data_IF_856623770852
#
_entry.id   IF_856623770852
#
_cell.length_a   1.000
_cell.length_b   1.000
_cell.length_c   1.000
_cell.angle_alpha   90.00
_cell.angle_beta   90.00
_cell.angle_gamma   90.00
#
_symmetry.space_group_name_H-M   'P 1'
#
loop_
_entity.id
_entity.type
_entity.pdbx_description
1 polymer ?
#
# COMPACT_ATOMS: atom_id res chain seq x y z
N UNK A 1 -18.70 15.28 33.94
CA UNK A 1 -17.00 15.61 33.32
C UNK A 1 -17.51 15.06 32.12
N UNK A 2 -17.83 15.89 31.16
CA UNK A 2 -17.52 15.23 29.42
C UNK A 2 -16.00 15.68 28.86
N UNK A 3 -15.44 14.38 28.81
CA UNK A 3 -13.89 14.72 28.66
C UNK A 3 -14.43 15.21 26.96
N UNK A 4 -13.87 16.45 26.38
CA UNK A 4 -14.06 16.86 25.41
C UNK A 4 -12.47 16.02 24.48
N UNK A 5 -13.12 14.93 23.67
CA UNK A 5 -12.16 14.05 22.68
C UNK A 5 -12.13 15.34 21.55
N UNK A 6 -11.11 16.23 21.44
CA UNK A 6 -10.55 16.96 20.42
C UNK A 6 -11.26 16.38 19.07
N UNK A 7 -12.02 17.01 18.26
CA UNK A 7 -11.93 17.61 17.08
C UNK A 7 -11.05 16.12 15.84
N UNK A 8 -11.31 15.05 16.26
CA UNK A 8 -9.97 14.35 14.97
C UNK A 8 -10.30 14.35 13.98
N UNK A 9 -10.01 15.31 13.03
CA UNK A 9 -10.12 15.30 11.75
C UNK A 9 -9.38 14.05 10.99
N UNK A 10 -9.89 13.24 10.23
CA UNK A 10 -8.93 12.44 9.52
C UNK A 10 -8.83 12.86 7.78
N UNK A 11 -7.81 13.12 7.74
CA UNK A 11 -7.75 12.79 6.06
C UNK A 11 -7.91 11.60 5.78
N UNK A 12 -8.99 11.01 5.01
CA UNK A 12 -9.10 9.76 4.57
C UNK A 12 -8.57 9.74 3.36
N UNK A 13 -7.40 9.03 2.74
CA UNK A 13 -6.67 8.76 1.63
C UNK A 13 -6.57 10.25 0.42
N UNK A 14 -4.97 10.08 0.39
CA UNK A 14 -4.94 11.02 -1.18
C UNK A 14 -4.12 9.75 -2.18
N UNK A 15 -5.13 8.96 -3.25
CA UNK A 15 -4.27 8.55 -4.16
C UNK A 15 -3.26 9.22 -4.44
N UNK A 16 -2.21 8.41 -4.35
CA UNK A 16 -0.54 8.67 -5.15
C UNK A 16 -1.17 9.78 -6.40
N UNK A 17 -1.73 9.59 -7.22
CA UNK A 17 -2.14 10.36 -8.44
C UNK A 17 -2.64 11.62 -8.23
N UNK A 18 -3.45 12.14 -7.19
CA UNK A 18 -3.70 13.26 -6.50
C UNK A 18 -2.64 13.98 -6.24
N UNK A 19 -2.74 15.54 -7.50
CA UNK A 19 -1.86 16.23 -6.89
C UNK A 19 -1.73 16.84 -5.64
N UNK A 20 -0.57 17.36 -5.23
CA UNK A 20 -0.16 17.73 -3.62
C UNK A 20 -1.03 19.04 -3.18
N UNK A 21 -1.22 19.94 -4.50
CA UNK A 21 -2.21 20.80 -4.47
C UNK A 21 -4.28 21.00 -4.19
N UNK A 22 -4.12 19.98 -4.60
CA UNK A 22 -5.61 19.48 -4.28
C UNK A 22 -5.97 19.36 -3.12
N UNK A 23 -4.62 18.86 -1.83
CA UNK A 23 -4.83 18.24 -0.68
C UNK A 23 -4.85 19.64 0.52
N UNK A 24 -4.21 20.69 -0.21
CA UNK A 24 -4.02 21.89 0.50
C UNK A 24 -5.64 22.97 0.53
N UNK A 25 -6.32 22.65 -0.81
CA UNK A 25 -7.39 23.33 -1.13
C UNK A 25 -8.58 22.54 -0.18
N UNK A 26 -8.45 21.24 0.54
CA UNK A 26 -9.76 20.39 1.38
C UNK A 26 -9.52 20.85 2.48
N UNK A 27 -8.14 21.71 3.08
CA UNK A 27 -8.17 21.68 4.54
C UNK A 27 -8.14 22.83 5.09
N UNK A 28 -9.32 23.68 5.15
CA UNK A 28 -9.16 24.84 6.02
C UNK A 28 -9.64 24.69 7.57
N UNK A 29 -9.51 23.15 7.83
CA UNK A 29 -9.61 23.32 9.87
C UNK A 29 -8.45 22.26 9.64
N UNK A 30 -7.99 22.44 11.62
CA UNK A 30 -6.85 21.84 11.59
C UNK A 30 -6.90 20.68 11.82
N UNK A 31 -6.14 19.52 11.59
CA UNK A 31 -5.95 18.01 11.70
C UNK A 31 -5.20 18.01 12.72
N UNK A 32 -5.29 16.82 13.69
CA UNK A 32 -4.34 16.20 14.62
C UNK A 32 -3.70 14.91 14.14
N UNK A 33 -4.34 14.39 13.08
CA UNK A 33 -3.35 13.02 12.40
C UNK A 33 -3.59 13.40 10.67
N UNK A 34 -2.68 12.48 9.47
CA UNK A 34 -2.82 12.12 8.45
C UNK A 34 -2.47 11.26 8.33
N UNK A 35 -3.10 10.51 7.38
CA UNK A 35 -2.90 8.42 6.64
C UNK A 35 -2.89 8.70 5.97
N UNK A 36 -1.46 8.25 5.30
CA UNK A 36 -1.48 7.75 4.12
C UNK A 36 -1.64 6.38 3.64
N UNK A 37 -2.78 6.70 2.82
CA UNK A 37 -3.42 5.26 2.38
C UNK A 37 -2.42 5.12 0.78
N UNK A 38 -1.71 3.79 0.57
CA UNK A 38 -1.25 3.55 -0.28
C UNK A 38 -1.86 2.61 -1.08
N UNK A 39 -2.88 1.69 -0.93
CA UNK A 39 -3.24 0.33 -1.25
C UNK A 39 -3.93 0.12 -2.75
N UNK A 40 -3.96 -0.65 -3.05
CA UNK A 40 -3.92 -1.41 -4.31
C UNK A 40 -5.82 -1.55 -4.23
N UNK A 41 -6.18 -0.83 -5.28
CA UNK A 41 -8.14 -1.77 -5.45
C UNK A 41 -7.58 -2.47 -6.25
N UNK A 42 -8.41 -3.79 -5.45
CA UNK A 42 -8.89 -5.18 -6.36
C UNK A 42 -9.82 -4.67 -7.64
N UNK A 43 -9.70 -5.59 -8.18
CA UNK A 43 -10.56 -5.58 -10.03
C UNK A 43 -10.53 -4.35 -10.91
N UNK A 44 -9.01 -3.88 -10.78
CA UNK A 44 -8.83 -2.98 -12.34
C UNK A 44 -8.78 -3.81 -13.08
N UNK A 45 -9.41 -3.64 -14.45
CA UNK A 45 -9.61 -4.38 -15.83
C UNK A 45 -8.31 -3.60 -16.01
N UNK A 46 -7.23 -3.95 -17.23
CA UNK A 46 -6.89 -5.42 -16.70
C UNK A 46 -6.69 -6.36 -15.77
N UNK A 47 -6.17 -7.25 -15.58
CA UNK A 47 -5.94 -7.85 -14.53
C UNK A 47 -3.92 -7.92 -14.83
N UNK A 48 -3.70 -7.68 -13.29
CA UNK A 48 -1.78 -7.50 -13.64
C UNK A 48 -1.43 -7.81 -11.89
N UNK A 49 -0.26 -8.58 -11.87
CA UNK A 49 0.32 -8.94 -11.10
C UNK A 49 0.72 -7.57 -10.10
N UNK A 50 0.55 -7.51 -9.04
CA UNK A 50 0.29 -5.94 -8.20
C UNK A 50 0.91 -6.31 -6.54
N UNK A 51 1.69 -5.56 -6.12
CA UNK A 51 1.74 -5.75 -4.62
C UNK A 51 0.23 -4.88 -3.74
N UNK A 52 -0.09 -5.17 -2.36
CA UNK A 52 -1.24 -4.59 -2.06
C UNK A 52 -0.78 -3.41 -1.55
N UNK A 53 0.33 -2.79 -1.26
CA UNK A 53 0.70 -1.65 -1.14
C UNK A 53 1.33 -0.80 -2.29
N UNK A 54 0.95 -1.03 -3.70
CA UNK A 54 1.50 -0.24 -4.41
C UNK A 54 0.57 1.04 -4.80
N UNK A 55 1.61 2.25 -4.90
CA UNK A 55 0.83 3.67 -4.97
C UNK A 55 0.91 3.48 -6.71
N UNK A 56 1.27 2.88 -7.77
CA UNK A 56 1.44 3.08 -8.66
C UNK A 56 1.60 1.99 -10.09
N UNK A 57 1.52 1.45 -10.67
CA UNK A 57 1.53 0.78 -11.78
C UNK A 57 3.48 0.39 -12.18
N UNK A 58 4.01 1.41 -11.96
CA UNK A 58 5.59 1.46 -11.67
C UNK A 58 5.99 0.71 -10.32
N UNK A 59 6.88 -0.55 -11.31
CA UNK A 59 7.37 -1.80 -9.81
C UNK A 59 7.90 -1.41 -9.11
N UNK A 60 8.15 -0.34 -8.38
CA UNK A 60 8.91 -0.19 -7.63
C UNK A 60 8.39 0.62 -6.05
N UNK A 61 8.38 -0.43 -4.83
CA UNK A 61 7.50 -0.03 -3.94
C UNK A 61 8.55 1.10 -3.08
N UNK A 62 10.37 1.36 -3.59
CA UNK A 62 10.75 2.52 -3.04
C UNK A 62 10.83 3.74 -3.88
N UNK A 63 10.09 3.17 -4.60
CA UNK A 63 9.71 5.07 -5.49
C UNK A 63 8.66 5.50 -5.20
N UNK A 64 7.60 4.73 -4.47
CA UNK A 64 6.46 5.03 -3.51
C UNK A 64 6.64 5.42 -1.92
N UNK A 65 7.73 4.62 -1.40
CA UNK A 65 8.25 5.45 -0.44
C UNK A 65 9.02 6.56 0.11
N UNK A 66 9.20 7.01 -1.34
CA UNK A 66 9.81 8.08 -1.48
C UNK A 66 9.22 9.39 -1.81
N UNK A 67 8.45 9.10 -2.31
CA UNK A 67 7.22 9.91 -3.10
C UNK A 67 6.46 10.25 -1.80
N UNK A 68 6.01 9.24 -1.06
CA UNK A 68 5.33 9.32 0.16
C UNK A 68 6.18 10.39 1.12
N UNK A 69 7.06 10.24 1.17
CA UNK A 69 8.00 10.55 2.56
C UNK A 69 9.07 12.39 2.22
N UNK A 70 9.04 12.40 0.45
CA UNK A 70 8.66 13.62 -0.02
C UNK A 70 7.20 14.29 0.14
N UNK A 71 6.50 13.87 -0.05
CA UNK A 71 4.85 14.74 0.08
C UNK A 71 5.16 14.80 2.05
N UNK A 72 5.39 14.05 2.34
CA UNK A 72 5.42 14.26 4.12
C UNK A 72 6.21 15.00 4.29
N UNK A 73 7.35 15.37 3.86
CA UNK A 73 8.31 16.83 4.01
C UNK A 73 7.95 17.66 3.64
N UNK A 74 7.25 17.83 2.64
CA UNK A 74 6.75 18.81 1.81
C UNK A 74 5.25 19.85 3.02
N UNK A 75 4.49 18.85 3.17
CA UNK A 75 3.29 18.95 3.64
C UNK A 75 3.80 19.54 4.93
N UNK A 76 4.59 18.99 5.91
CA UNK A 76 5.51 19.41 7.37
C UNK A 76 5.73 20.83 6.88
N UNK A 77 6.53 21.26 6.68
CA UNK A 77 7.27 21.99 5.84
C UNK A 77 6.19 23.43 5.66
N UNK A 78 5.62 23.36 4.88
CA UNK A 78 4.42 23.89 3.91
C UNK A 78 3.25 24.40 4.78
N UNK A 79 2.88 23.77 5.73
CA UNK A 79 1.90 24.09 6.48
C UNK A 79 2.10 23.98 7.82
N UNK A 80 3.51 24.16 8.50
CA UNK A 80 3.51 24.40 9.61
C UNK A 80 3.27 23.31 10.87
N UNK A 81 2.94 21.78 10.18
CA UNK A 81 2.11 21.10 10.63
C UNK A 81 2.89 20.29 11.97
N UNK A 82 2.32 20.51 12.82
CA UNK A 82 2.88 19.24 13.88
C UNK A 82 1.87 17.98 14.15
N UNK A 83 1.44 17.80 13.32
CA UNK A 83 0.12 16.95 13.02
C UNK A 83 1.14 15.50 13.02
N UNK A 84 0.26 14.83 13.48
CA UNK A 84 1.35 13.13 13.24
C UNK A 84 0.73 12.39 12.31
N UNK A 85 1.92 11.78 11.61
CA UNK A 85 1.69 11.17 10.11
C UNK A 85 1.96 9.79 9.86
N UNK A 86 1.11 8.99 9.54
CA UNK A 86 0.72 7.61 9.19
C UNK A 86 0.88 7.18 8.24
N UNK A 87 1.65 6.05 7.44
CA UNK A 87 1.48 4.95 6.80
C UNK A 87 0.62 4.17 6.83
N UNK A 88 -0.62 3.84 6.14
CA UNK A 88 -1.34 2.85 5.91
C UNK A 88 -0.40 1.42 5.44
N UNK A 89 -0.62 0.22 6.34
CA UNK A 89 -0.39 -0.52 5.77
C UNK A 89 -1.29 -1.59 5.39
N UNK A 90 -1.41 -2.33 4.01
CA UNK A 90 -2.54 -3.58 3.90
C UNK A 90 -2.12 -5.19 4.18
N UNK A 91 -2.78 -5.30 5.10
CA UNK A 91 -3.11 -6.88 5.42
C UNK A 91 -3.67 -7.52 4.56
N UNK A 92 -3.95 -7.61 3.31
CA UNK A 92 -4.30 -8.40 2.41
C UNK A 92 -3.57 -8.73 1.67
N UNK A 93 -3.97 -10.42 1.21
CA UNK A 93 -3.19 -11.37 -0.14
C UNK A 93 -3.91 -11.20 -0.90
N UNK A 94 -2.77 -10.60 -1.95
CA UNK A 94 -3.83 -10.71 -3.28
C UNK A 94 -2.99 -12.42 -4.03
N UNK A 95 -3.88 -12.74 -4.72
CA UNK A 95 -3.62 -14.19 -5.26
C UNK A 95 -4.08 -13.92 -6.59
N UNK A 96 -2.75 -14.00 -7.70
CA UNK A 96 -3.25 -13.71 -9.43
C UNK A 96 -3.03 -14.95 -10.02
N UNK A 97 -3.32 -15.66 -10.53
CA UNK A 97 -3.90 -16.94 -11.17
C UNK A 97 -3.14 -16.53 -12.65
N UNK A 98 -1.70 -17.37 -13.08
CA UNK A 98 -1.11 -16.78 -14.53
C UNK A 98 -1.92 -18.01 -15.07
N UNK A 99 -1.73 -17.52 -15.85
CA UNK A 99 -1.83 -18.41 -17.74
C UNK A 99 -0.61 -19.67 -17.80
N UNK A 100 -0.68 -19.28 -19.03
CA UNK A 100 1.23 -20.26 -19.96
C UNK A 100 2.33 -19.63 -19.16
N UNK A 101 2.20 -18.60 -18.29
CA UNK A 101 3.69 -18.25 -18.03
C UNK A 101 3.87 -18.61 -17.01
N UNK A 102 5.17 -19.43 -16.78
CA UNK A 102 5.76 -20.37 -16.06
C UNK A 102 6.65 -18.69 -15.22
N UNK A 103 7.05 -17.68 -15.44
CA UNK A 103 7.79 -16.71 -14.78
C UNK A 103 6.80 -15.54 -14.57
N UNK A 104 6.94 -14.75 -13.55
CA UNK A 104 6.28 -13.27 -13.34
C UNK A 104 6.91 -12.62 -12.87
N UNK A 105 6.87 -10.71 -13.43
CA UNK A 105 7.15 -10.27 -12.55
C UNK A 105 6.00 -9.25 -12.46
N UNK A 106 6.13 -7.91 -11.93
CA UNK A 106 5.04 -7.25 -11.34
C UNK A 106 4.58 -6.47 -12.36
N UNK A 107 3.54 -6.58 -12.87
CA UNK A 107 2.60 -5.79 -14.32
C UNK A 107 2.14 -7.06 -15.18
N UNK A 108 2.57 -8.67 -14.80
CA UNK A 108 2.24 -9.35 -15.84
C UNK A 108 0.72 -9.57 -15.54
N UNK A 109 0.56 -9.72 -16.61
CA UNK A 109 -1.26 -10.05 -17.09
C UNK A 109 -1.64 -11.59 -16.23
N UNK A 110 -2.71 -11.31 -15.50
CA UNK A 110 -3.17 -12.55 -14.88
C UNK A 110 -4.24 -13.05 -15.73
N UNK A 111 -5.07 -14.13 -15.33
CA UNK A 111 -6.45 -14.45 -15.59
C UNK A 111 -7.55 -14.15 -14.33
N UNK A 112 -7.09 -13.98 -13.49
CA UNK A 112 -7.73 -13.98 -12.29
C UNK A 112 -6.96 -13.31 -11.18
N UNK A 113 -7.97 -12.57 -10.44
CA UNK A 113 -7.47 -11.68 -9.33
C UNK A 113 -8.43 -12.22 -8.29
N UNK A 114 -7.54 -12.61 -6.56
CA UNK A 114 -8.38 -12.89 -5.70
C UNK A 114 -7.69 -12.24 -4.61
N UNK A 115 -8.62 -11.69 -3.14
CA UNK A 115 -8.25 -10.92 -2.13
C UNK A 115 -8.90 -11.58 -0.99
N UNK A 116 -7.57 -11.45 -0.54
CA UNK A 116 -7.95 -12.43 1.06
C UNK A 116 -7.07 -11.96 1.89
N UNK A 117 -7.87 -12.09 3.34
CA UNK A 117 -6.82 -11.48 4.45
C UNK A 117 -5.67 -12.45 5.11
N UNK A 118 -4.60 -11.71 5.40
CA UNK A 118 -3.55 -12.21 5.92
C UNK A 118 -3.09 -13.26 7.08
N UNK A 119 -4.61 -12.91 7.91
CA UNK A 119 -4.56 -13.90 8.98
C UNK A 119 -5.38 -15.34 8.39
N UNK A 120 -6.08 -15.20 7.12
CA UNK A 120 -6.96 -16.68 6.19
C UNK A 120 -5.86 -17.31 6.10
N UNK A 121 -4.73 -16.62 5.13
CA UNK A 121 -3.68 -17.49 4.35
C UNK A 121 -2.46 -18.00 5.13
N UNK A 122 -2.44 -17.37 6.32
CA UNK A 122 -0.91 -17.39 6.83
C UNK A 122 -0.15 -18.03 6.33
N UNK A 123 0.16 -17.07 5.24
CA UNK A 123 2.09 -17.47 4.89
C UNK A 123 2.69 -17.98 5.75
N UNK A 124 3.46 -18.76 5.18
CA UNK A 124 4.47 -19.42 6.29
C UNK A 124 5.54 -18.55 6.16
N UNK A 125 5.67 -17.56 7.93
CA UNK A 125 6.72 -16.94 7.64
C UNK A 125 7.97 -17.23 7.63
N UNK A 126 9.00 -17.00 6.41
CA UNK A 126 10.75 -17.16 6.33
C UNK A 126 10.49 -18.57 5.51
N UNK A 127 9.26 -19.25 5.16
CA UNK A 127 9.62 -20.32 4.21
C UNK A 127 10.33 -19.72 2.91
N UNK A 128 11.08 -21.46 2.65
CA UNK A 128 11.97 -21.46 1.01
C UNK A 128 11.51 -20.67 -0.02
N UNK A 129 9.89 -20.38 -0.08
CA UNK A 129 9.26 -20.51 -1.22
C UNK A 129 8.73 -18.46 -1.18
N UNK A 130 9.00 -18.27 -0.41
CA UNK A 130 9.13 -16.54 0.04
C UNK A 130 10.30 -15.87 -0.43
N UNK A 131 9.87 -14.69 -1.22
CA UNK A 131 10.56 -13.97 -1.72
C UNK A 131 10.50 -13.01 -1.76
N UNK A 132 11.49 -11.57 -1.31
CA UNK A 132 11.38 -10.51 -0.76
C UNK A 132 11.94 -9.86 -2.26
N UNK A 133 10.83 -9.08 -2.24
CA UNK A 133 10.55 -8.09 -3.63
C UNK A 133 11.18 -6.10 -3.12
N UNK A 134 10.62 -6.51 -1.97
CA UNK A 134 11.36 -4.72 -1.77
C UNK A 134 10.98 -4.51 0.22
N UNK A 135 10.99 -3.77 0.34
CA UNK A 135 11.15 -2.86 2.42
C UNK A 135 10.03 -3.67 2.90
N UNK A 136 8.48 -3.64 1.87
CA UNK A 136 7.25 -4.06 2.42
C UNK A 136 6.73 -5.08 1.81
N UNK A 137 7.26 -5.63 0.91
CA UNK A 137 6.47 -6.17 -0.05
C UNK A 137 6.91 -7.71 -0.20
N UNK A 138 6.33 -9.05 -0.07
CA UNK A 138 7.04 -10.12 -0.31
C UNK A 138 6.07 -10.92 -1.12
N UNK A 139 6.79 -11.55 -1.75
CA UNK A 139 5.72 -12.94 -2.19
C UNK A 139 5.90 -14.42 -2.60
N UNK A 140 4.74 -14.98 -2.74
CA UNK A 140 4.78 -16.38 -2.92
C UNK A 140 4.26 -17.21 -4.44
N UNK A 141 5.00 -17.91 -4.85
CA UNK A 141 5.06 -18.44 -6.49
C UNK A 141 4.84 -20.23 -6.15
N UNK A 142 4.10 -20.33 -7.27
CA UNK A 142 4.28 -21.97 -7.99
C UNK A 142 4.12 -22.15 -9.10
N UNK A 143 3.26 -22.64 -10.16
CA UNK A 143 3.34 -23.19 -11.15
C UNK A 143 2.70 -22.45 -11.73
N UNK A 144 1.27 -21.84 -10.94
CA UNK A 144 0.07 -21.31 -11.78
C UNK A 144 -0.26 -19.81 -10.71
N UNK A 145 0.12 -19.85 -9.64
CA UNK A 145 -0.43 -18.75 -8.98
C UNK A 145 0.99 -18.16 -8.94
N UNK A 146 0.74 -16.65 -8.18
CA UNK A 146 1.23 -15.64 -7.35
C UNK A 146 0.25 -15.52 -5.96
N UNK A 147 1.17 -15.44 -5.55
CA UNK A 147 0.31 -14.48 -3.87
C UNK A 147 1.37 -13.34 -3.69
N UNK A 148 0.83 -11.87 -3.79
CA UNK A 148 1.78 -10.65 -3.16
C UNK A 148 1.30 -10.77 -1.66
N UNK A 149 1.99 -9.67 -1.20
CA UNK A 149 1.64 -9.72 0.53
C UNK A 149 2.73 -8.86 1.39
N UNK A 150 2.33 -8.35 2.28
CA UNK A 150 2.91 -7.31 3.03
C UNK A 150 3.78 -8.43 4.13
N UNK A 151 4.71 -8.28 4.79
CA UNK A 151 5.39 -9.05 5.82
C UNK A 151 5.69 -7.98 7.19
N UNK A 152 5.81 -8.09 8.41
CA UNK A 152 6.01 -7.51 9.69
C UNK A 152 7.60 -8.17 9.66
N UNK A 153 8.20 -8.88 9.22
CA UNK A 153 9.57 -9.74 9.25
C UNK A 153 11.11 -8.14 9.01
N UNK A 154 10.16 -7.64 8.23
CA UNK A 154 11.27 -5.99 7.61
C UNK A 154 10.70 -4.72 8.05
N UNK A 155 9.68 -4.71 9.10
CA UNK A 155 9.73 -3.99 10.14
C UNK A 155 10.01 -3.30 10.96
N UNK A 156 10.82 -4.38 11.35
CA UNK A 156 11.77 -4.24 12.55
C UNK A 156 13.20 -4.04 12.63
#
# INVERSE_FOLDING_TARGET
MTEDFGHVSIILGIPPQQKINNLMFLQKEPVDMVIFMGHYQPGAEPCHVMHPSSLSKTTSTLSSLVETTQIIKTLSHKLNITTEMCISVNLAVLTFTLGSTKKFQLGTQCLQETVSSYAEVCPSHGGPDIFYDSALSCYKQNSTHVQTFENEERWR
#
